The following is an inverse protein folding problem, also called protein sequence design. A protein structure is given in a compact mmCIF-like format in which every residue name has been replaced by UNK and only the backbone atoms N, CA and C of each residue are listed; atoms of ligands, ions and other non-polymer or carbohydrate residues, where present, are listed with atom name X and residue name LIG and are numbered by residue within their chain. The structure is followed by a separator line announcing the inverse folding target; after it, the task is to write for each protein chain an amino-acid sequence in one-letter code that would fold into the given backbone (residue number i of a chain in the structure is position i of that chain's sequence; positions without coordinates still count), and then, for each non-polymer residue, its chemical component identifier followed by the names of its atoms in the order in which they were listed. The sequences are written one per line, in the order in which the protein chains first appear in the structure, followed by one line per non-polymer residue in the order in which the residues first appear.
data_IF_640845477317
#
_entry.id   IF_640845477317
#
_cell.length_a   1.000
_cell.length_b   1.000
_cell.length_c   1.000
_cell.angle_alpha   90.00
_cell.angle_beta   90.00
_cell.angle_gamma   90.00
#
_symmetry.space_group_name_H-M   'P 1'
#
loop_
_entity.id
_entity.type
_entity.pdbx_description
1 polymer ?
#
# COMPACT_ATOMS: atom_id res chain seq x y z
N UNK A 1 13.34 -6.29 -4.33
CA UNK A 1 12.72 -7.80 -4.52
C UNK A 1 12.05 -8.37 -5.68
N UNK A 2 11.58 -7.19 -6.52
CA UNK A 2 11.15 -7.18 -8.10
C UNK A 2 12.32 -8.26 -8.34
N UNK A 3 13.48 -8.25 -8.42
CA UNK A 3 13.97 -9.01 -9.47
C UNK A 3 14.38 -10.69 -9.07
N UNK A 4 13.87 -10.89 -7.26
CA UNK A 4 13.82 -12.06 -6.81
C UNK A 4 12.56 -12.99 -7.26
N UNK A 5 11.71 -12.30 -7.23
CA UNK A 5 10.54 -12.90 -7.91
C UNK A 5 10.53 -13.10 -9.75
N UNK A 6 11.34 -12.11 -10.12
CA UNK A 6 11.08 -12.33 -11.79
C UNK A 6 11.91 -13.45 -11.87
N UNK A 7 13.00 -14.09 -11.14
CA UNK A 7 13.78 -14.96 -11.32
C UNK A 7 13.02 -16.34 -11.14
N UNK A 8 11.83 -16.34 -9.92
CA UNK A 8 11.30 -17.28 -9.48
C UNK A 8 10.50 -17.98 -10.55
N UNK A 9 9.74 -17.14 -11.64
CA UNK A 9 8.25 -17.26 -11.89
C UNK A 9 8.85 -17.67 -13.28
N UNK A 10 8.17 -18.89 -14.11
CA UNK A 10 8.38 -19.15 -15.19
C UNK A 10 8.08 -18.32 -16.31
N UNK A 11 7.00 -17.64 -15.68
CA UNK A 11 6.56 -16.49 -17.06
C UNK A 11 6.54 -15.05 -16.59
N UNK A 12 8.11 -14.72 -16.87
CA UNK A 12 7.83 -12.83 -16.54
C UNK A 12 7.27 -11.86 -17.34
N UNK A 13 6.91 -12.42 -18.61
CA UNK A 13 5.68 -11.08 -19.01
C UNK A 13 4.59 -11.40 -18.11
N UNK A 14 3.82 -12.24 -17.84
CA UNK A 14 2.43 -12.23 -17.01
C UNK A 14 3.04 -11.56 -15.52
N UNK A 15 4.21 -12.09 -14.69
CA UNK A 15 4.79 -11.46 -14.27
C UNK A 15 4.96 -10.04 -14.17
N UNK A 16 5.63 -9.29 -15.00
CA UNK A 16 5.50 -7.69 -15.13
C UNK A 16 4.38 -7.23 -15.42
N UNK A 17 3.67 -7.69 -16.41
CA UNK A 17 1.70 -7.11 -16.57
C UNK A 17 1.16 -7.47 -15.17
N UNK A 18 1.48 -8.42 -14.35
CA UNK A 18 0.83 -8.40 -12.77
C UNK A 18 1.44 -7.19 -11.88
N UNK A 19 2.32 -6.81 -12.04
CA UNK A 19 2.58 -5.96 -11.01
C UNK A 19 2.78 -4.56 -11.38
N UNK A 20 2.50 -4.51 -12.13
CA UNK A 20 2.34 -3.05 -13.23
C UNK A 20 0.65 -2.85 -13.38
N UNK A 21 -0.10 -3.90 -13.07
CA UNK A 21 -1.37 -3.70 -13.09
C UNK A 21 -1.64 -3.17 -11.73
N UNK A 22 -1.19 -3.85 -10.65
CA UNK A 22 -1.33 -3.73 -9.01
C UNK A 22 -1.02 -2.63 -9.00
N UNK A 23 0.45 -1.69 -9.23
CA UNK A 23 0.90 -0.33 -9.16
C UNK A 23 0.07 0.73 -9.57
N UNK A 24 -0.46 0.36 -11.37
CA UNK A 24 -1.17 1.60 -11.53
C UNK A 24 -2.63 1.46 -11.11
N UNK A 25 -3.03 0.14 -10.34
CA UNK A 25 -4.52 0.38 -9.69
C UNK A 25 -4.48 0.99 -8.28
N UNK A 26 -3.12 0.90 -7.86
CA UNK A 26 -3.32 1.63 -6.48
C UNK A 26 -2.99 3.11 -6.87
N UNK A 27 -1.98 3.56 -7.63
CA UNK A 27 -1.75 5.00 -8.25
C UNK A 27 -3.17 5.14 -8.47
N UNK A 28 -3.65 4.95 -9.14
CA UNK A 28 -5.66 5.49 -9.74
C UNK A 28 -6.33 5.56 -8.77
N UNK A 29 -6.42 4.41 -7.89
CA UNK A 29 -7.75 4.27 -6.66
C UNK A 29 -6.85 5.20 -5.55
N UNK A 30 -5.70 5.55 -5.16
CA UNK A 30 -5.68 6.21 -4.14
C UNK A 30 -5.58 7.99 -4.74
N UNK A 31 -4.91 8.02 -6.00
CA UNK A 31 -5.27 9.46 -6.50
C UNK A 31 -6.87 9.91 -6.81
N UNK A 32 -7.87 9.05 -6.74
CA UNK A 32 -9.41 9.23 -7.10
C UNK A 32 -9.55 9.60 -5.78
N UNK A 33 -8.78 8.47 -4.17
CA UNK A 33 -9.87 8.72 -2.97
C UNK A 33 -9.29 9.82 -2.43
N UNK A 34 -7.63 10.54 -3.25
CA UNK A 34 -7.32 11.77 -1.94
C UNK A 34 -8.44 13.06 -2.91
N UNK A 35 -8.12 12.54 -4.20
CA UNK A 35 -9.25 13.78 -4.75
C UNK A 35 -10.71 14.10 -4.19
N UNK A 36 -11.10 12.76 -4.26
CA UNK A 36 -12.70 12.70 -3.63
C UNK A 36 -13.15 13.22 -2.11
N UNK A 37 -11.50 13.06 -1.54
CA UNK A 37 -11.23 13.20 0.13
C UNK A 37 -11.28 14.79 -0.38
N UNK A 38 -10.49 15.39 -0.58
CA UNK A 38 -10.61 16.90 -0.75
C UNK A 38 -11.69 17.36 -1.37
N UNK A 39 -12.53 16.85 -2.01
CA UNK A 39 -13.91 17.78 -2.59
C UNK A 39 -14.78 17.86 -1.05
N UNK A 40 -15.12 16.65 0.02
CA UNK A 40 -15.76 16.59 0.87
C UNK A 40 -15.18 17.61 1.74
N UNK A 41 -14.08 18.48 2.16
CA UNK A 41 -13.80 19.36 2.42
C UNK A 41 -13.92 20.72 2.02
N UNK A 42 -15.45 21.65 2.63
CA UNK A 42 -15.99 22.70 1.96
C UNK A 42 -15.10 23.63 1.86
N UNK A 43 -14.91 24.64 0.68
CA UNK A 43 -13.68 25.41 0.49
C UNK A 43 -12.58 25.60 -0.14
N UNK A 44 -12.50 23.79 -0.93
CA UNK A 44 -11.41 23.39 -1.36
C UNK A 44 -10.99 24.47 -2.95
N UNK A 45 -10.29 25.11 -2.42
CA UNK A 45 -8.92 25.52 -3.68
C UNK A 45 -8.17 24.59 -4.18
N UNK A 46 -8.29 24.02 -5.49
CA UNK A 46 -7.14 23.17 -6.30
C UNK A 46 -6.16 24.06 -6.49
N UNK A 47 -4.96 24.25 -5.22
CA UNK A 47 -3.63 24.60 -5.51
C UNK A 47 -2.25 24.03 -6.00
N UNK A 48 -1.93 24.17 -7.37
CA UNK A 48 -1.03 23.31 -7.92
C UNK A 48 -0.29 22.31 -6.41
N UNK A 49 0.32 23.46 -5.19
CA UNK A 49 0.40 22.58 -4.15
C UNK A 49 0.60 21.09 -3.52
N UNK A 50 -1.22 21.57 -3.76
CA UNK A 50 -1.70 20.39 -3.49
C UNK A 50 -1.91 18.85 -4.15
N UNK A 51 -2.15 19.05 -5.70
CA UNK A 51 -2.41 18.22 -6.55
C UNK A 51 -0.38 17.70 -6.22
N UNK A 52 0.33 18.15 -6.10
CA UNK A 52 1.53 17.65 -5.99
C UNK A 52 1.80 16.48 -4.53
N UNK A 53 0.91 17.36 -3.61
CA UNK A 53 1.25 16.50 -2.50
C UNK A 53 0.48 15.24 -2.64
N UNK A 54 -0.59 15.44 -3.15
CA UNK A 54 -1.76 13.69 -3.33
C UNK A 54 -1.01 13.09 -4.10
N UNK A 55 -0.14 13.44 -4.95
CA UNK A 55 0.26 12.75 -5.98
C UNK A 55 1.21 12.27 -5.21
N UNK A 56 2.36 12.50 -4.73
CA UNK A 56 3.32 11.99 -3.29
C UNK A 56 2.86 10.93 -2.51
N UNK A 57 1.67 11.56 -2.10
CA UNK A 57 0.79 10.51 -0.72
C UNK A 57 0.40 9.39 -2.03
N UNK A 58 -0.19 9.43 -2.75
CA UNK A 58 -0.50 8.10 -3.64
C UNK A 58 0.60 7.18 -4.43
N UNK A 59 1.22 8.11 -4.79
CA UNK A 59 2.79 7.40 -4.85
C UNK A 59 3.33 6.62 -3.65
N UNK A 60 2.99 6.82 -2.51
CA UNK A 60 4.09 6.59 -1.47
C UNK A 60 3.39 5.37 -0.89
N UNK A 61 1.70 5.77 -1.07
CA UNK A 61 0.55 4.08 -0.62
C UNK A 61 0.94 2.75 -1.69
N UNK A 62 0.88 3.70 -3.42
CA UNK A 62 1.41 2.47 -4.32
C UNK A 62 3.18 1.44 -4.04
N UNK A 63 3.80 2.64 -3.50
CA UNK A 63 5.15 1.88 -3.00
C UNK A 63 4.95 1.08 -1.98
N UNK A 64 4.16 1.59 -1.07
CA UNK A 64 3.74 0.28 0.27
C UNK A 64 2.87 -0.54 -0.44
N UNK A 65 1.79 -0.63 -0.78
CA UNK A 65 1.42 -1.83 -1.13
C UNK A 65 2.10 -2.91 -1.94
N UNK A 66 3.12 -2.42 -3.20
CA UNK A 66 4.43 -3.13 -3.63
C UNK A 66 4.45 -3.68 -2.66
N UNK A 67 5.20 -3.05 -1.80
CA UNK A 67 5.92 -3.64 -0.24
C UNK A 67 5.32 -4.54 0.07
N UNK A 68 4.23 -4.50 0.41
CA UNK A 68 3.39 -5.64 1.20
C UNK A 68 3.39 -6.96 0.00
N UNK A 69 2.52 -6.86 -0.83
CA UNK A 69 2.78 -7.75 -2.35
C UNK A 69 4.27 -8.33 -2.33
N UNK A 70 5.06 -7.83 -2.22
CA UNK A 70 6.28 -8.80 -1.99
C UNK A 70 6.45 -9.76 -0.79
N UNK A 71 6.21 -8.73 0.28
CA UNK A 71 6.35 -9.17 1.87
C UNK A 71 5.64 -10.45 1.99
N UNK A 72 4.53 -10.60 1.77
CA UNK A 72 3.47 -11.43 1.51
C UNK A 72 3.97 -12.45 0.53
N UNK A 73 4.48 -11.82 -0.45
CA UNK A 73 4.73 -13.25 -1.59
C UNK A 73 5.83 -13.64 -1.39
N UNK A 74 6.78 -13.16 -0.14
CA UNK A 74 7.86 -13.73 0.27
C UNK A 74 7.09 -14.99 1.73
N UNK A 75 6.32 -14.48 2.42
CA UNK A 75 5.79 -15.30 3.46
C UNK A 75 4.83 -16.56 2.94
N UNK A 76 4.24 -16.31 1.52
CA UNK A 76 3.14 -17.01 1.03
C UNK A 76 4.24 -18.28 0.32
N UNK A 77 5.29 -17.43 -0.14
CA UNK A 77 6.18 -18.07 -1.10
C UNK A 77 5.53 -17.86 -2.62
N UNK A 78 4.91 -17.02 -3.01
CA UNK A 78 3.79 -17.48 -3.79
C UNK A 78 3.12 -16.12 -3.86
N UNK A 79 3.99 -15.15 -5.32
CA UNK A 79 3.72 -13.66 -5.50
C UNK A 79 2.15 -13.40 -6.16
N UNK A 80 1.61 -14.34 -6.60
CA UNK A 80 -0.01 -14.43 -7.20
C UNK A 80 -0.91 -14.71 -6.15
N UNK A 81 0.02 -14.82 -4.70
CA UNK A 81 -1.36 -14.95 -3.37
C UNK A 81 -2.47 -13.88 -3.46
N UNK A 82 -2.05 -12.60 -4.29
CA UNK A 82 -3.20 -11.84 -3.95
C UNK A 82 -4.54 -12.27 -5.04
N UNK A 83 -4.31 -12.97 -5.86
CA UNK A 83 -5.01 -14.21 -6.92
C UNK A 83 -5.78 -14.78 -5.80
N UNK A 84 -5.38 -15.55 -4.81
CA UNK A 84 -5.99 -16.83 -4.54
C UNK A 84 -6.79 -15.99 -2.98
N UNK A 85 -6.84 -14.84 -2.60
CA UNK A 85 -8.02 -14.32 -1.35
C UNK A 85 -8.58 -15.09 -0.96
N UNK A 86 -8.59 -15.88 0.09
CA UNK A 86 -9.42 -16.34 1.25
C UNK A 86 -9.64 -15.46 2.24
N UNK A 87 -10.94 -15.45 2.87
CA UNK A 87 -11.01 -14.75 4.10
C UNK A 87 -10.05 -14.70 5.15
N UNK A 88 -9.60 -15.86 5.54
CA UNK A 88 -8.50 -16.09 6.89
C UNK A 88 -7.38 -15.28 5.76
N UNK A 89 -6.66 -14.67 4.35
CA UNK A 89 -6.00 -13.83 4.43
C UNK A 89 -6.36 -12.71 4.69
N UNK A 90 -7.56 -12.21 4.31
CA UNK A 90 -7.98 -10.60 4.47
C UNK A 90 -8.04 -10.67 5.51
N UNK A 91 -8.48 -11.22 6.67
CA UNK A 91 -8.06 -11.42 8.20
C UNK A 91 -6.92 -10.86 8.71
N UNK A 92 -5.68 -11.53 8.26
CA UNK A 92 -4.25 -11.48 8.60
C UNK A 92 -4.14 -10.09 7.76
N UNK A 93 -4.33 -9.48 6.40
CA UNK A 93 -3.80 -8.74 6.17
C UNK A 93 -4.33 -7.25 7.25
N UNK A 94 -5.86 -7.27 8.04
CA UNK A 94 -6.77 -6.21 8.26
C UNK A 94 -5.68 -6.18 10.02
N UNK A 95 -5.49 -7.61 10.34
CA UNK A 95 -5.03 -7.77 11.93
C UNK A 95 -3.62 -7.58 11.99
N UNK A 96 -2.15 -7.67 10.67
CA UNK A 96 -1.18 -7.48 10.21
C UNK A 96 -1.07 -5.40 10.29
N UNK A 97 -1.92 -5.17 9.30
CA UNK A 97 -1.84 -3.27 9.39
C UNK A 97 -2.74 -2.97 10.33
N UNK A 98 -3.44 -3.88 11.25
CA UNK A 98 -4.38 -2.53 12.53
C UNK A 98 -3.62 -3.17 13.77
N UNK A 99 -3.17 -4.41 13.81
CA UNK A 99 -1.82 -4.14 14.69
C UNK A 99 -0.12 -3.48 14.73
N UNK A 100 -0.18 -3.34 13.23
CA UNK A 100 1.16 -2.72 13.15
C UNK A 100 0.99 -0.97 13.47
N UNK A 101 -0.44 -0.60 13.45
CA UNK A 101 -1.10 0.96 13.60
C UNK A 101 -1.11 0.87 15.39
N UNK A 102 -0.92 -0.16 15.89
CA UNK A 102 -1.61 0.20 17.49
C UNK A 102 -0.36 0.09 18.04
N UNK A 103 0.71 -0.73 17.83
CA UNK A 103 2.16 -1.18 18.19
C UNK A 103 2.56 0.42 18.13
N UNK A 104 2.53 0.85 17.25
CA UNK A 104 3.24 2.04 16.89
C UNK A 104 2.67 2.99 17.52
N UNK A 105 1.20 3.41 17.76
CA UNK A 105 1.25 4.24 18.89
C UNK A 105 1.50 3.93 20.12
N UNK A 106 0.81 2.92 20.85
CA UNK A 106 1.87 2.82 22.07
C UNK A 106 3.55 2.73 22.55
N UNK A 107 4.21 2.49 21.36
CA UNK A 107 5.95 2.91 21.32
C UNK A 107 6.11 4.20 21.06
N UNK A 108 5.06 5.18 20.34
CA UNK A 108 5.45 6.57 20.56
C UNK A 108 4.76 6.99 21.92
N UNK A 109 3.49 6.22 22.82
CA UNK A 109 3.29 6.54 23.91
C UNK A 109 3.96 6.22 25.38
N UNK A 110 4.68 5.07 25.16
CA UNK A 110 5.72 4.65 25.97
C UNK A 110 7.15 4.96 25.81
N UNK A 111 7.53 5.96 24.86
CA UNK A 111 8.57 6.03 24.51
C UNK A 111 9.25 7.34 25.50
N UNK A 112 10.54 7.47 25.98
CA UNK A 112 11.00 8.44 27.10
C UNK A 112 10.95 10.11 26.47
N UNK A 113 9.62 10.22 25.13
CA UNK A 113 9.39 11.83 25.16
C UNK A 113 7.50 11.37 25.63
N UNK A 114 7.26 11.31 26.70
CA UNK A 114 5.96 11.27 27.16
C UNK A 114 5.65 13.44 27.04
N UNK A 115 5.22 13.14 26.02
CA UNK A 115 4.32 14.83 25.69
C UNK A 115 3.41 14.78 26.43
N UNK A 116 2.64 15.43 27.62
CA UNK A 116 2.19 15.53 28.86
C UNK A 116 1.58 16.57 27.55
#
# INVERSE_FOLDING_TARGET
MYFYFRNVVDNKSGYTSFVVDIALTALVLNTAWELLHGLLYGGYQYTWDHISMCLIAAVTDMLTTLIMLFGFGLFYKNIFWSLKLNLSKILLIILTGGTGTVLLERRHSNGPLGIR
#
